data_IF_939682805323
#
_entry.id   IF_939682805323
#
_cell.length_a   1.000
_cell.length_b   1.000
_cell.length_c   1.000
_cell.angle_alpha   90.00
_cell.angle_beta   90.00
_cell.angle_gamma   90.00
#
_symmetry.space_group_name_H-M   'P 1'
#
loop_
_entity.id
_entity.type
_entity.pdbx_description
1 polymer ?
#
# COMPACT_ATOMS: atom_id res chain seq x y z
N UNK A 1 17.10 -15.05 22.09
CA UNK A 1 16.20 -15.65 21.17
C UNK A 1 15.57 -13.95 20.88
N UNK A 2 15.80 -14.46 19.63
CA UNK A 2 15.49 -13.35 18.41
C UNK A 2 13.31 -13.28 18.94
N UNK A 3 12.65 -12.11 19.70
CA UNK A 3 11.79 -12.30 19.44
C UNK A 3 11.02 -12.99 17.66
N UNK A 4 9.89 -13.35 17.53
CA UNK A 4 9.51 -13.47 16.64
C UNK A 4 9.46 -11.96 15.57
N UNK A 5 9.60 -11.67 14.22
CA UNK A 5 9.38 -10.66 13.69
C UNK A 5 8.19 -9.95 13.95
N UNK A 6 8.12 -9.14 14.33
CA UNK A 6 6.65 -8.31 14.09
C UNK A 6 6.57 -8.06 12.91
N UNK A 7 5.29 -8.02 12.92
CA UNK A 7 5.21 -7.68 11.53
C UNK A 7 4.87 -6.11 11.64
N UNK A 8 5.63 -5.17 10.65
CA UNK A 8 4.84 -3.70 10.76
C UNK A 8 3.68 -3.33 10.91
N UNK A 9 3.23 -2.54 11.63
CA UNK A 9 1.52 -2.40 11.59
C UNK A 9 1.44 -1.26 10.54
N UNK A 10 0.50 -1.52 9.75
CA UNK A 10 0.19 -0.38 8.37
C UNK A 10 -0.20 0.95 8.91
N UNK A 11 0.64 1.68 8.46
CA UNK A 11 0.19 3.25 9.09
C UNK A 11 -0.07 3.93 7.99
N UNK A 12 -1.49 5.00 8.28
CA UNK A 12 -2.18 5.74 7.37
C UNK A 12 -0.92 6.50 6.16
N UNK A 13 -1.61 6.74 5.27
CA UNK A 13 0.09 7.03 4.11
C UNK A 13 -1.04 8.61 3.48
N UNK A 14 -0.10 9.62 3.05
CA UNK A 14 -0.91 10.12 2.26
C UNK A 14 -0.25 10.21 0.84
N UNK A 15 -1.18 9.34 -0.32
CA UNK A 15 -0.88 8.94 -1.75
C UNK A 15 -1.43 10.17 -2.48
N UNK A 16 -1.11 10.56 -3.74
CA UNK A 16 -1.74 11.08 -4.65
C UNK A 16 -1.12 10.02 -5.68
N UNK A 17 -2.40 9.95 -6.42
CA UNK A 17 -2.54 8.78 -7.24
C UNK A 17 -2.86 9.43 -8.60
N UNK A 18 -2.89 8.40 -9.50
CA UNK A 18 -3.19 8.82 -11.09
C UNK A 18 -4.73 8.49 -11.17
N UNK A 19 -5.26 8.67 -12.31
CA UNK A 19 -5.81 8.67 -12.56
C UNK A 19 -7.04 7.40 -12.79
N UNK A 20 -5.84 6.76 -13.24
CA UNK A 20 -6.28 4.76 -12.80
C UNK A 20 -6.02 4.19 -11.47
N UNK A 21 -5.44 5.24 -10.48
CA UNK A 21 -5.33 4.24 -9.11
C UNK A 21 -3.71 4.82 -8.57
N UNK A 22 -2.94 4.47 -9.74
CA UNK A 22 -1.23 4.02 -9.68
C UNK A 22 -0.66 5.73 -8.90
N UNK A 23 0.19 4.91 -7.63
CA UNK A 23 0.68 5.94 -7.25
C UNK A 23 1.11 6.70 -7.83
N UNK A 24 1.42 8.25 -7.23
CA UNK A 24 2.47 8.90 -7.73
C UNK A 24 3.43 9.72 -7.09
N UNK A 25 3.03 9.74 -5.79
CA UNK A 25 4.02 10.07 -4.66
C UNK A 25 3.21 9.49 -3.20
N UNK A 26 3.96 8.86 -2.30
CA UNK A 26 3.32 8.74 -1.23
C UNK A 26 4.28 9.53 -0.23
N UNK A 27 3.37 10.12 1.09
CA UNK A 27 4.20 11.16 2.28
C UNK A 27 5.41 11.80 1.11
N UNK A 28 4.89 12.62 0.43
CA UNK A 28 6.06 13.64 -0.49
C UNK A 28 6.93 13.06 -0.79
N UNK A 29 7.02 11.48 -0.85
CA UNK A 29 8.17 11.22 -2.22
C UNK A 29 7.39 10.58 -3.07
N UNK A 30 7.93 11.33 -4.32
CA UNK A 30 7.52 11.01 -5.48
C UNK A 30 8.18 9.67 -5.66
N UNK A 31 7.15 8.94 -6.58
CA UNK A 31 7.61 7.29 -7.27
C UNK A 31 8.16 8.00 -8.57
N UNK A 32 9.44 6.89 -8.49
CA UNK A 32 10.00 6.60 -9.75
C UNK A 32 9.60 6.16 -10.76
N UNK A 33 8.96 4.32 -9.74
CA UNK A 33 8.76 3.32 -10.38
C UNK A 33 8.04 3.00 -9.35
N UNK A 34 6.78 1.68 -10.48
CA UNK A 34 6.09 0.27 -9.64
C UNK A 34 6.77 -0.39 -9.72
N UNK A 35 7.24 -1.60 -9.40
CA UNK A 35 7.58 -2.51 -9.16
C UNK A 35 6.41 -3.95 -9.54
N UNK A 36 5.21 -4.10 -8.63
CA UNK A 36 4.27 -4.77 -8.72
C UNK A 36 3.11 -4.22 -8.04
N UNK A 37 2.12 -4.78 -8.79
CA UNK A 37 0.88 -4.25 -7.67
C UNK A 37 0.13 -5.51 -8.37
N UNK A 38 -1.12 -6.00 -7.39
CA UNK A 38 -1.13 -6.90 -6.69
C UNK A 38 -2.67 -6.69 -6.09
N UNK A 39 -4.51 -7.64 -6.30
CA UNK A 39 -5.18 -7.43 -5.70
C UNK A 39 -5.07 -8.55 -4.27
N UNK A 40 -5.88 -8.30 -3.13
CA UNK A 40 -6.20 -8.64 -2.02
C UNK A 40 -7.55 -8.83 -1.90
N UNK A 41 -8.03 -9.91 -1.77
CA UNK A 41 -9.54 -9.91 -1.42
C UNK A 41 -10.09 -11.26 -0.13
N UNK A 42 -10.42 -10.87 0.68
CA UNK A 42 -10.35 -11.82 1.36
C UNK A 42 -11.83 -12.06 2.04
N UNK A 43 -12.61 -12.72 2.63
CA UNK A 43 -13.71 -12.49 3.81
C UNK A 43 -14.71 -12.18 3.08
N UNK A 44 -14.74 -12.38 1.59
CA UNK A 44 -15.94 -11.80 0.79
C UNK A 44 -17.04 -12.62 1.36
N UNK A 45 -17.35 -13.42 2.37
CA UNK A 45 -18.41 -13.73 2.26
C UNK A 45 -19.27 -13.29 4.00
N UNK A 46 -18.20 -12.15 4.34
CA UNK A 46 -18.62 -11.44 5.71
C UNK A 46 -18.80 -10.16 5.23
N UNK A 47 -19.99 -9.69 6.19
CA UNK A 47 -20.05 -8.08 6.17
C UNK A 47 -19.13 -7.11 5.93
N UNK A 48 -17.95 -8.24 6.33
CA UNK A 48 -16.42 -6.74 5.67
C UNK A 48 -15.76 -7.30 4.99
N UNK A 49 -16.05 -7.32 4.00
CA UNK A 49 -14.61 -8.01 3.12
C UNK A 49 -13.54 -7.41 3.24
N UNK A 50 -12.54 -7.66 3.46
CA UNK A 50 -11.48 -7.42 3.07
C UNK A 50 -10.88 -7.04 1.18
N UNK A 51 -10.38 -6.34 0.76
CA UNK A 51 -9.90 -5.28 -0.46
C UNK A 51 -9.31 -4.71 -0.29
N UNK A 52 -7.99 -4.97 -0.97
CA UNK A 52 -6.96 -4.19 -0.91
C UNK A 52 -6.13 -3.97 -2.12
N UNK A 53 -5.87 -3.46 -2.86
CA UNK A 53 -4.62 -2.83 -3.76
C UNK A 53 -3.66 -2.39 -3.35
N UNK A 54 -2.31 -3.32 -3.52
CA UNK A 54 -1.24 -3.54 -2.91
C UNK A 54 -0.14 -2.93 -4.15
N UNK A 55 0.96 -1.97 -3.80
CA UNK A 55 1.97 -1.19 -4.84
C UNK A 55 3.09 -1.75 -4.19
N UNK A 56 3.92 -2.44 -5.09
CA UNK A 56 5.24 -2.29 -4.40
C UNK A 56 5.97 -1.15 -4.94
N UNK A 57 6.69 0.01 -5.21
CA UNK A 57 7.19 0.99 -5.44
C UNK A 57 8.68 1.54 -5.26
N UNK A 58 9.09 1.99 -5.77
CA UNK A 58 10.86 2.98 -5.47
C UNK A 58 10.66 4.42 -5.88
N UNK A 59 10.97 5.02 -4.75
CA UNK A 59 10.78 6.22 -4.69
C UNK A 59 11.93 7.30 -5.85
N UNK A 60 12.11 7.86 -5.76
CA UNK A 60 12.91 8.77 -7.03
C UNK A 60 14.16 8.62 -6.06
N UNK A 61 14.25 8.78 -4.55
CA UNK A 61 15.69 8.77 -3.67
C UNK A 61 16.33 7.31 -4.01
N UNK A 62 15.21 6.32 -4.50
CA UNK A 62 15.96 4.78 -4.73
C UNK A 62 14.98 3.98 -3.46
N UNK A 63 14.00 4.15 -2.66
CA UNK A 63 13.82 4.07 -1.25
C UNK A 63 12.40 2.80 -1.70
N UNK A 64 12.57 1.83 -1.53
CA UNK A 64 11.99 1.00 -1.68
C UNK A 64 10.63 0.66 -0.72
N UNK A 65 9.17 1.34 -0.71
CA UNK A 65 7.85 1.14 -0.37
C UNK A 65 6.68 0.19 -0.97
N UNK A 66 6.36 0.14 0.42
CA UNK A 66 4.92 -0.99 -0.11
C UNK A 66 4.03 -0.01 0.37
N UNK A 67 2.81 0.03 -0.26
CA UNK A 67 1.54 0.90 0.49
C UNK A 67 0.33 -0.04 0.13
N UNK A 68 -0.60 0.19 0.19
CA UNK A 68 -1.88 -0.31 -0.24
C UNK A 68 -3.68 0.65 -0.30
N UNK A 69 -3.94 0.44 -1.22
CA UNK A 69 -5.60 1.18 -1.23
C UNK A 69 -6.67 0.23 -0.89
N UNK A 70 -6.87 0.56 0.61
CA UNK A 70 -8.20 -0.28 0.94
C UNK A 70 -9.39 0.48 -0.14
N UNK A 71 -9.71 -0.49 -0.73
CA UNK A 71 -11.10 -0.58 -1.63
C UNK A 71 -12.10 -0.31 -0.83
N UNK A 72 -12.67 -0.80 0.36
CA UNK A 72 -13.57 -0.71 1.14
C UNK A 72 -13.92 0.63 1.52
N UNK A 73 -12.67 1.61 2.00
CA UNK A 73 -12.98 2.97 2.63
C UNK A 73 -12.47 3.79 1.88
N UNK A 74 -11.35 3.55 0.80
CA UNK A 74 -10.84 4.75 0.17
C UNK A 74 -9.67 5.44 0.87
N UNK A 75 -9.15 4.76 1.68
CA UNK A 75 -7.84 5.29 2.67
C UNK A 75 -6.71 4.37 1.83
N UNK A 76 -5.51 5.32 2.15
CA UNK A 76 -4.09 4.17 1.89
C UNK A 76 -3.59 3.82 2.82
N UNK A 77 -2.84 3.60 2.90
CA UNK A 77 -1.80 2.87 4.08
C UNK A 77 -0.44 2.33 3.32
N UNK A 78 0.72 3.30 4.25
CA UNK A 78 1.97 2.24 3.96
C UNK A 78 2.46 0.63 4.84
N UNK A 79 3.25 -0.25 4.27
CA UNK A 79 3.13 -0.95 5.00
C UNK A 79 4.66 -1.47 5.28
N UNK A 80 5.35 -0.55 4.46
CA UNK A 80 7.03 -0.20 4.91
C UNK A 80 7.43 0.72 4.13
#
# INVERSE_FOLDING_TARGET
VSEPRRLALPRAARVRAAPGGQPLAVDGRVIAHVRESWLVEDRWWTEQPLRRRYWELVSESGRDLVVFHDLADGRWFRQR
#
